data_IF_247415836591
#
_entry.id   IF_247415836591
#
_cell.length_a   1.000
_cell.length_b   1.000
_cell.length_c   1.000
_cell.angle_alpha   90.00
_cell.angle_beta   90.00
_cell.angle_gamma   90.00
#
_symmetry.space_group_name_H-M   'P 1'
#
loop_
_entity.id
_entity.type
_entity.pdbx_description
1 polymer ?
#
# COMPACT_ATOMS: atom_id res chain seq x y z
N UNK A 1 5.87 9.57 -2.62
CA UNK A 1 5.22 8.31 -2.76
C UNK A 1 5.37 8.20 -4.23
N UNK A 2 5.66 7.22 -5.03
CA UNK A 2 5.51 6.70 -6.39
C UNK A 2 3.86 6.05 -6.32
N UNK A 3 3.05 7.03 -6.63
CA UNK A 3 1.32 6.11 -6.30
C UNK A 3 1.29 5.09 -7.43
N UNK A 4 0.62 4.04 -6.69
CA UNK A 4 0.43 2.84 -7.37
C UNK A 4 -0.82 2.73 -7.83
N UNK A 5 -0.24 1.98 -9.19
CA UNK A 5 -1.65 1.43 -10.09
C UNK A 5 -2.54 0.25 -9.84
N UNK A 6 -3.68 0.70 -9.12
CA UNK A 6 -4.27 -0.42 -8.45
C UNK A 6 -6.33 -0.38 -9.38
N UNK A 7 -6.44 -1.86 -9.03
CA UNK A 7 -8.18 -1.57 -9.53
C UNK A 7 -8.79 -1.52 -8.01
N UNK A 8 -9.82 -0.80 -8.24
CA UNK A 8 -10.36 -0.33 -6.99
C UNK A 8 -11.35 0.27 -7.45
N UNK A 9 -12.31 0.40 -6.09
CA UNK A 9 -13.83 0.75 -6.31
C UNK A 9 -14.32 2.10 -5.17
N UNK A 10 -14.53 3.24 -6.29
CA UNK A 10 -14.73 4.36 -5.06
C UNK A 10 -15.83 3.92 -4.78
N UNK A 11 -15.94 4.47 -3.33
CA UNK A 11 -17.56 4.61 -2.47
C UNK A 11 -18.70 5.12 -3.62
N UNK A 12 -18.33 6.09 -4.49
CA UNK A 12 -19.51 6.42 -5.17
C UNK A 12 -19.48 5.86 -6.79
N UNK A 13 -18.52 5.40 -6.90
CA UNK A 13 -18.53 4.76 -7.88
C UNK A 13 -19.33 2.67 -8.09
N UNK A 14 -20.17 2.49 -9.31
CA UNK A 14 -20.72 1.41 -9.02
C UNK A 14 -20.07 0.51 -9.64
N UNK A 15 -18.61 0.47 -10.29
CA UNK A 15 -18.01 -0.79 -10.71
C UNK A 15 -16.33 0.00 -10.80
N UNK A 16 -15.83 -1.50 -10.45
CA UNK A 16 -14.37 -1.15 -10.34
C UNK A 16 -13.22 -0.48 -11.68
N UNK A 17 -12.77 0.43 -11.64
CA UNK A 17 -11.64 0.78 -11.79
C UNK A 17 -10.58 1.38 -11.94
N UNK A 18 -9.88 0.99 -12.56
CA UNK A 18 -8.16 1.71 -12.94
C UNK A 18 -7.60 2.94 -12.41
N UNK A 19 -6.67 3.03 -11.23
CA UNK A 19 -6.70 4.47 -10.89
C UNK A 19 -5.02 4.60 -10.25
N UNK A 20 -4.68 5.25 -10.15
CA UNK A 20 -3.47 5.88 -9.61
C UNK A 20 -3.58 6.28 -7.89
N UNK A 21 -3.47 5.33 -7.04
CA UNK A 21 -3.69 6.25 -5.42
C UNK A 21 -2.68 6.26 -5.15
N UNK A 22 -2.27 7.24 -4.21
CA UNK A 22 -1.47 8.15 -3.48
C UNK A 22 -2.28 8.50 -1.91
N UNK A 23 -1.17 7.86 -1.15
CA UNK A 23 -1.52 8.04 0.33
C UNK A 23 -0.97 9.78 0.84
N UNK A 24 -2.02 10.11 1.10
CA UNK A 24 -1.42 11.64 1.94
C UNK A 24 -1.58 11.22 3.13
N UNK A 25 -0.12 12.11 4.17
CA UNK A 25 0.52 12.43 5.16
C UNK A 25 1.15 13.73 5.45
N UNK A 26 0.15 14.62 5.79
CA UNK A 26 0.67 16.00 6.09
C UNK A 26 2.20 16.13 6.45
N UNK A 27 2.88 16.67 5.66
CA UNK A 27 4.14 17.11 5.88
C UNK A 27 4.85 17.70 7.36
N UNK A 28 5.52 17.55 8.59
CA UNK A 28 5.71 18.28 9.67
C UNK A 28 6.74 18.22 9.97
N UNK A 29 7.13 19.01 10.24
CA UNK A 29 8.84 19.05 11.30
C UNK A 29 9.37 17.91 11.75
N UNK A 30 10.32 17.11 11.05
CA UNK A 30 11.01 16.14 12.37
C UNK A 30 10.04 14.91 11.93
N UNK A 31 9.19 14.82 10.79
CA UNK A 31 8.26 13.72 10.67
C UNK A 31 7.24 13.41 11.72
N UNK A 32 6.79 14.19 12.62
CA UNK A 32 6.08 13.94 13.90
C UNK A 32 4.70 13.42 13.35
N UNK A 33 4.46 13.41 12.24
CA UNK A 33 3.18 13.57 11.78
C UNK A 33 3.16 12.25 10.76
N UNK A 34 3.08 10.77 11.26
CA UNK A 34 2.68 9.76 10.04
C UNK A 34 1.21 9.59 9.92
N UNK A 35 0.44 9.93 10.40
CA UNK A 35 -0.99 9.11 10.19
C UNK A 35 -1.79 10.22 8.69
N UNK A 36 -1.66 9.49 8.27
CA UNK A 36 -2.84 9.12 6.90
C UNK A 36 -4.48 10.29 7.17
N UNK A 37 -4.46 11.12 6.55
CA UNK A 37 -5.50 11.92 6.46
C UNK A 37 -6.23 11.84 5.15
N UNK A 38 -5.40 11.40 4.10
CA UNK A 38 -6.78 11.19 2.85
C UNK A 38 -5.61 10.41 1.62
N UNK A 39 -6.41 9.69 0.96
CA UNK A 39 -6.06 9.72 -0.57
C UNK A 39 -6.53 10.03 -1.61
N UNK A 40 -5.78 10.56 -2.73
CA UNK A 40 -5.90 10.83 -3.92
C UNK A 40 -5.46 9.95 -5.33
N UNK A 41 -6.60 9.59 -5.51
CA UNK A 41 -7.04 8.88 -6.81
C UNK A 41 -7.14 9.41 -7.74
N UNK A 42 -5.64 8.99 -8.69
CA UNK A 42 -6.52 9.70 -10.11
C UNK A 42 -6.66 8.99 -11.51
N UNK A 43 -7.53 9.06 -12.09
CA UNK A 43 -8.40 8.36 -13.01
C UNK A 43 -8.11 8.92 -14.54
N UNK A 44 -8.25 7.56 -15.34
CA UNK A 44 -8.83 8.14 -16.96
C UNK A 44 -9.25 7.30 -17.52
N UNK A 45 -9.99 7.78 -18.28
CA UNK A 45 -10.97 7.00 -19.58
C UNK A 45 -11.15 7.72 -20.76
N UNK A 46 -11.85 6.68 -21.78
CA UNK A 46 -12.25 7.26 -22.84
C UNK A 46 -13.17 8.31 -22.92
N UNK A 47 -14.54 8.29 -21.88
CA UNK A 47 -15.49 9.19 -21.63
C UNK A 47 -14.60 10.15 -21.00
N UNK A 48 -13.76 10.33 -20.52
CA UNK A 48 -13.42 11.39 -18.69
C UNK A 48 -11.77 11.23 -18.77
N UNK A 49 -10.72 12.15 -19.43
CA UNK A 49 -9.77 11.94 -20.16
C UNK A 49 -8.72 12.35 -18.72
N UNK A 50 -9.09 13.13 -17.93
CA UNK A 50 -8.31 12.95 -16.35
C UNK A 50 -9.43 13.25 -15.37
N UNK A 51 -9.29 12.84 -14.06
CA UNK A 51 -9.85 12.80 -13.21
C UNK A 51 -9.34 12.84 -11.60
N UNK A 52 -9.42 13.49 -10.79
CA UNK A 52 -8.74 13.40 -9.50
C UNK A 52 -9.60 13.73 -8.65
N UNK A 53 -9.66 12.40 -7.58
CA UNK A 53 -10.77 12.60 -7.02
C UNK A 53 -10.24 12.46 -5.29
N UNK A 54 -10.41 13.55 -4.34
CA UNK A 54 -9.97 12.89 -3.06
C UNK A 54 -10.47 12.29 -2.52
N UNK A 55 -10.39 11.21 -0.82
CA UNK A 55 -10.67 11.00 -0.39
C UNK A 55 -10.06 11.41 1.06
N UNK A 56 -10.90 11.99 2.01
CA UNK A 56 -10.19 11.98 3.62
C UNK A 56 -10.99 11.26 4.12
N UNK A 57 -10.03 10.87 5.47
CA UNK A 57 -10.30 10.45 6.59
C UNK A 57 -10.97 11.16 7.43
N UNK A 58 -12.00 10.42 7.97
CA UNK A 58 -13.08 10.99 9.04
C UNK A 58 -11.91 12.25 10.14
N UNK A 59 -12.86 13.43 10.67
CA UNK A 59 -12.53 13.82 11.57
C UNK A 59 -11.99 13.27 13.32
N UNK A 60 -11.24 13.17 13.42
CA UNK A 60 -10.94 13.06 14.75
C UNK A 60 -10.13 11.09 14.85
N UNK A 61 -9.92 10.69 14.18
CA UNK A 61 -9.72 9.54 13.49
C UNK A 61 -8.31 9.60 13.55
N UNK A 62 -7.40 8.63 14.10
CA UNK A 62 -6.07 8.74 14.00
C UNK A 62 -5.86 7.34 12.90
N UNK A 63 -5.80 7.33 11.87
CA UNK A 63 -5.41 6.24 10.82
C UNK A 63 -3.79 6.33 10.51
N UNK A 64 -3.44 5.18 10.85
CA UNK A 64 -1.80 4.83 10.11
C UNK A 64 -1.59 5.11 9.00
N UNK A 65 -0.35 6.10 8.79
CA UNK A 65 -0.02 6.04 7.30
C UNK A 65 0.84 5.21 6.36
N UNK A 66 1.11 4.94 5.53
CA UNK A 66 1.81 4.06 5.26
C UNK A 66 3.47 3.41 6.12
N UNK A 67 4.17 4.46 6.50
CA UNK A 67 4.99 4.30 7.13
C UNK A 67 5.40 3.89 8.83
N UNK A 68 3.81 4.23 9.16
CA UNK A 68 3.55 3.23 10.23
C UNK A 68 3.05 2.07 9.97
N UNK A 69 2.20 1.28 9.14
CA UNK A 69 1.98 0.31 8.84
C UNK A 69 2.93 -0.63 8.04
N UNK A 70 4.33 -0.09 7.33
CA UNK A 70 5.05 -0.74 6.86
C UNK A 70 6.19 -1.39 7.93
N UNK A 71 5.54 -0.27 8.45
CA UNK A 71 6.49 -0.57 10.09
C UNK A 71 6.01 -2.18 11.26
N UNK A 72 4.91 -1.94 11.25
CA UNK A 72 4.14 -2.44 11.62
C UNK A 72 3.84 -4.40 11.16
N UNK A 73 3.52 -4.22 9.47
CA UNK A 73 3.79 -5.14 9.07
C UNK A 73 5.22 -6.26 8.94
N UNK A 74 6.18 -5.50 8.63
CA UNK A 74 7.56 -6.32 8.74
C UNK A 74 7.52 -6.04 10.10
N UNK A 75 7.31 -5.77 11.36
CA UNK A 75 7.66 -6.25 12.46
C UNK A 75 6.80 -7.15 13.34
N UNK A 76 5.92 -7.64 12.30
CA UNK A 76 4.58 -8.61 12.76
C UNK A 76 5.72 -10.11 12.84
N UNK A 77 5.59 -10.61 13.99
CA UNK A 77 6.45 -12.13 14.15
C UNK A 77 6.20 -12.91 13.39
N UNK A 78 5.47 -13.38 12.92
CA UNK A 78 4.92 -13.97 11.08
C UNK A 78 5.90 -13.70 10.45
N UNK A 79 5.39 -12.35 10.12
CA UNK A 79 6.26 -11.89 8.95
C UNK A 79 7.60 -11.53 9.28
N UNK A 80 8.37 -11.51 9.93
CA UNK A 80 10.08 -10.92 10.14
C UNK A 80 10.46 -12.26 10.24
N UNK A 81 9.93 -13.46 11.08
CA UNK A 81 10.58 -14.79 11.02
C UNK A 81 10.50 -15.54 9.62
N UNK A 82 9.00 -15.15 9.00
CA UNK A 82 9.31 -15.61 7.33
C UNK A 82 10.78 -14.53 6.35
N UNK A 83 10.59 -13.57 6.65
CA UNK A 83 11.52 -12.45 6.06
C UNK A 83 13.02 -13.22 6.49
N UNK A 84 13.39 -13.63 7.93
CA UNK A 84 14.32 -14.27 8.28
C UNK A 84 14.81 -15.60 7.79
N UNK A 85 13.46 -16.40 7.66
CA UNK A 85 14.01 -17.59 7.27
C UNK A 85 14.04 -18.04 5.34
N UNK A 86 13.83 -17.01 4.65
CA UNK A 86 13.38 -16.67 3.22
C UNK A 86 14.66 -15.44 2.62
N UNK A 87 15.18 -14.89 3.44
CA UNK A 87 16.41 -13.99 2.88
C UNK A 87 17.72 -14.61 3.64
N UNK A 88 17.75 -15.79 3.19
CA UNK A 88 19.19 -16.49 3.44
C UNK A 88 19.87 -17.02 2.07
N UNK A 89 21.31 -17.17 2.01
CA UNK A 89 22.02 -18.05 1.53
C UNK A 89 21.55 -18.68 0.31
N UNK A 90 21.81 -17.94 -0.76
CA UNK A 90 21.23 -18.11 -2.29
C UNK A 90 19.77 -17.45 -2.42
N UNK A 91 18.99 -16.79 -1.81
CA UNK A 91 17.63 -16.04 -1.97
C UNK A 91 17.42 -14.88 -1.15
N UNK A 92 17.14 -13.87 -1.86
CA UNK A 92 17.00 -12.55 -1.06
C UNK A 92 15.32 -12.66 -1.55
N UNK A 93 14.96 -11.88 -0.32
CA UNK A 93 13.63 -11.21 -0.15
C UNK A 93 13.22 -9.68 -0.57
N UNK A 94 12.40 -9.55 -1.73
CA UNK A 94 11.80 -8.06 -2.03
C UNK A 94 10.52 -7.62 -1.52
N UNK A 95 10.64 -6.50 -0.65
CA UNK A 95 9.28 -6.56 -0.58
C UNK A 95 8.40 -5.35 -1.38
N UNK A 96 7.07 -5.37 -2.19
CA UNK A 96 6.81 -4.89 -2.73
C UNK A 96 6.57 -3.90 -2.50
N UNK A 97 5.28 -2.94 -3.43
CA UNK A 97 4.80 -1.89 -3.08
C UNK A 97 3.41 -1.52 -2.33
N UNK A 98 3.75 -0.98 -1.25
CA UNK A 98 2.26 -0.74 -0.70
C UNK A 98 1.16 -0.10 -0.61
N UNK A 99 0.21 -1.02 -0.88
CA UNK A 99 -1.33 -0.53 -1.58
C UNK A 99 -1.96 -0.49 -0.52
N UNK A 100 -2.99 0.50 -1.06
CA UNK A 100 -4.06 1.29 -0.17
C UNK A 100 -5.32 1.17 -0.96
N UNK A 101 -6.57 -0.22 -0.35
CA UNK A 101 -7.42 -0.58 -0.85
C UNK A 101 -8.37 -0.29 -0.11
N UNK A 102 -9.18 0.87 -0.56
CA UNK A 102 -10.79 1.03 0.18
C UNK A 102 -11.13 0.08 -0.02
N UNK A 103 -11.96 -0.68 1.09
CA UNK A 103 -13.18 -1.54 1.67
C UNK A 103 -14.00 -0.76 2.15
N UNK A 104 -15.25 -0.62 1.84
CA UNK A 104 -15.97 -0.20 2.79
C UNK A 104 -15.88 1.31 3.37
N UNK A 105 -16.15 1.67 4.77
CA UNK A 105 -15.57 2.86 5.69
C UNK A 105 -14.00 2.52 6.02
N UNK A 106 -13.20 1.39 5.65
CA UNK A 106 -12.17 0.75 5.90
C UNK A 106 -11.12 1.08 5.32
N UNK A 107 -9.69 0.73 5.42
CA UNK A 107 -9.08 1.11 4.68
C UNK A 107 -8.01 -0.50 4.41
N UNK A 108 -7.77 -1.16 3.87
CA UNK A 108 -6.72 -2.29 3.79
C UNK A 108 -5.45 -2.47 2.93
N UNK A 109 -4.59 -2.15 3.61
CA UNK A 109 -3.23 -2.05 3.23
C UNK A 109 -2.65 -3.80 3.15
N UNK A 110 -2.39 -3.73 1.74
CA UNK A 110 -1.91 -4.46 1.46
C UNK A 110 0.03 -4.62 0.46
N UNK A 111 0.50 -5.60 1.45
CA UNK A 111 2.36 -5.61 0.61
C UNK A 111 2.67 -6.97 -0.30
N UNK A 112 3.08 -7.38 -1.03
CA UNK A 112 3.35 -8.54 -1.73
C UNK A 112 5.22 -8.56 -1.32
N UNK A 113 5.45 -9.85 -0.79
CA UNK A 113 6.55 -10.24 -0.36
C UNK A 113 7.46 -11.15 -1.21
N UNK A 114 8.21 -10.84 -2.01
CA UNK A 114 8.35 -11.48 -3.19
C UNK A 114 10.43 -12.05 -2.71
N UNK A 115 10.41 -13.33 -3.03
CA UNK A 115 11.63 -13.91 -3.03
C UNK A 115 12.43 -13.90 -4.73
N UNK A 116 13.60 -13.84 -4.84
CA UNK A 116 14.30 -14.00 -5.51
C UNK A 116 15.42 -14.85 -5.67
N UNK A 117 15.59 -15.70 -6.74
CA UNK A 117 17.51 -16.33 -6.05
C UNK A 117 18.73 -15.41 -6.79
N UNK A 118 19.23 -15.58 -5.88
CA UNK A 118 20.89 -14.41 -6.38
C UNK A 118 21.34 -14.42 -7.04
N UNK A 119 21.36 -15.94 -7.56
CA UNK A 119 21.91 -15.94 -9.13
C UNK A 119 21.41 -16.12 -10.19
N UNK A 120 19.88 -16.42 -10.50
CA UNK A 120 18.76 -16.25 -10.91
C UNK A 120 17.60 -15.20 -10.66
N UNK A 121 17.76 -13.89 -10.56
CA UNK A 121 16.86 -12.74 -10.11
C UNK A 121 15.53 -12.34 -10.76
N UNK A 122 14.84 -14.41 -10.75
CA UNK A 122 13.13 -14.08 -10.97
C UNK A 122 12.65 -13.69 -10.23
N UNK A 123 11.74 -12.71 -9.38
CA UNK A 123 11.56 -12.60 -7.87
C UNK A 123 10.12 -13.61 -8.68
N UNK A 124 9.72 -14.12 -7.05
CA UNK A 124 8.07 -14.78 -7.25
C UNK A 124 7.37 -14.70 -6.07
N UNK A 125 6.29 -14.27 -6.03
CA UNK A 125 5.34 -14.34 -5.05
C UNK A 125 5.60 -14.91 -3.99
N UNK A 126 5.95 -14.84 -2.73
CA UNK A 126 5.87 -15.58 -1.39
C UNK A 126 4.29 -15.68 -0.44
N UNK A 127 4.63 -14.69 -0.36
CA UNK A 127 3.34 -13.85 0.62
C UNK A 127 2.91 -12.73 0.00
N UNK A 128 1.46 -12.44 0.66
CA UNK A 128 0.98 -10.82 0.45
C UNK A 128 0.72 -10.47 1.90
N UNK A 129 0.83 -9.73 2.25
CA UNK A 129 0.93 -9.53 3.40
C UNK A 129 -0.01 -7.86 3.76
N UNK A 130 -1.13 -8.53 5.14
CA UNK A 130 -2.66 -7.44 4.53
C UNK A 130 -2.52 -6.94 6.03
N UNK A 131 -2.85 -6.15 6.48
CA UNK A 131 -3.42 -4.96 7.44
C UNK A 131 -4.69 -4.19 7.58
N UNK A 132 -5.65 -4.48 8.24
CA UNK A 132 -6.55 -3.33 8.48
C UNK A 132 -6.85 -2.82 9.67
#
# INVERSE_FOLDING_TARGET
MTPNYEMLKLPSASKTHFGLVEAYVPKSPNQQVQNLTGFLVGESSSSNPFSLTSLTTPNGEQIDGPALVSSRMISATNVSQEITLLDQHGSQVQLGSLSAIPLGQNLLWVRPLYVQSSTNAIPAIKQVIVAY
#
